data_IF_449575135401
#
_entry.id   IF_449575135401
#
_cell.length_a   1.000
_cell.length_b   1.000
_cell.length_c   1.000
_cell.angle_alpha   90.00
_cell.angle_beta   90.00
_cell.angle_gamma   90.00
#
_symmetry.space_group_name_H-M   'P 1'
#
loop_
_entity.id
_entity.type
_entity.pdbx_description
1 polymer ?
#
# COMPACT_ATOMS: atom_id res chain seq x y z
N UNK A 1 7.72 10.15 7.07
CA UNK A 1 8.71 10.34 6.36
C UNK A 1 8.02 10.03 4.40
N UNK A 2 8.20 10.99 3.72
CA UNK A 2 7.67 10.53 2.47
C UNK A 2 8.90 9.69 1.50
N UNK A 3 8.85 7.90 1.75
CA UNK A 3 10.20 7.71 0.93
C UNK A 3 9.41 7.78 -0.81
N UNK A 4 9.78 8.12 -1.54
CA UNK A 4 9.92 7.76 -3.05
C UNK A 4 10.17 6.49 -3.56
N UNK A 5 9.37 6.21 -3.92
CA UNK A 5 9.48 4.03 -5.10
C UNK A 5 10.94 3.72 -4.79
N UNK A 6 12.03 4.42 -5.09
CA UNK A 6 13.15 4.28 -4.58
C UNK A 6 13.38 3.27 -2.94
N UNK A 7 13.22 2.20 -2.79
CA UNK A 7 13.61 1.42 -1.86
C UNK A 7 14.82 1.75 -1.36
N UNK A 8 15.41 2.85 -0.86
CA UNK A 8 16.66 3.16 -0.06
C UNK A 8 17.15 2.90 0.80
N UNK A 9 18.18 2.52 1.64
CA UNK A 9 18.59 2.17 2.45
C UNK A 9 17.80 3.08 3.85
N UNK A 10 17.50 4.03 3.47
CA UNK A 10 17.08 5.45 4.67
C UNK A 10 15.13 4.43 4.73
N UNK A 11 14.50 4.41 3.70
CA UNK A 11 13.41 3.73 3.33
C UNK A 11 13.07 2.64 4.12
N UNK A 12 14.14 1.59 4.16
CA UNK A 12 14.40 0.44 5.04
C UNK A 12 14.49 0.61 6.20
N UNK A 13 15.45 1.63 6.86
CA UNK A 13 15.57 2.30 8.64
C UNK A 13 14.36 2.81 8.87
N UNK A 14 13.51 3.54 8.28
CA UNK A 14 12.12 3.90 8.35
C UNK A 14 11.02 2.78 8.67
N UNK A 15 11.28 1.71 7.44
CA UNK A 15 10.09 0.80 7.79
C UNK A 15 10.47 0.10 8.73
N UNK A 16 11.68 -0.33 9.64
CA UNK A 16 12.40 -1.29 10.53
C UNK A 16 11.77 -0.15 11.81
N UNK A 17 11.88 1.04 11.70
CA UNK A 17 11.37 2.02 13.22
C UNK A 17 9.63 2.21 12.97
N UNK A 18 9.21 1.83 11.81
CA UNK A 18 7.45 2.08 11.99
C UNK A 18 7.34 0.62 11.95
N UNK A 19 6.24 1.56 13.57
CA UNK A 19 5.14 0.44 13.98
C UNK A 19 3.79 -0.19 12.77
N UNK A 20 3.56 0.95 11.79
CA UNK A 20 2.82 1.01 10.45
C UNK A 20 3.01 1.52 9.59
N UNK A 21 2.75 0.98 8.56
CA UNK A 21 3.44 1.67 7.09
C UNK A 21 1.85 1.46 5.98
N UNK A 22 1.78 3.07 6.13
CA UNK A 22 0.50 3.17 5.33
C UNK A 22 0.85 3.68 3.60
N UNK A 23 0.34 2.66 3.01
CA UNK A 23 0.56 2.79 1.02
C UNK A 23 -0.48 3.62 1.01
N UNK A 24 -0.33 4.81 0.47
CA UNK A 24 -1.48 5.76 -0.31
C UNK A 24 -0.93 5.29 -1.80
N UNK A 25 -2.34 5.13 -2.32
CA UNK A 25 -2.81 4.94 -3.64
C UNK A 25 -4.03 5.44 -4.65
N UNK A 26 -4.17 5.92 -5.65
CA UNK A 26 -5.24 6.01 -6.63
C UNK A 26 -6.67 4.80 -6.68
N UNK A 27 -7.42 5.19 -6.50
CA UNK A 27 -8.49 4.29 -7.37
C UNK A 27 -8.86 3.44 -8.40
N UNK A 28 -7.86 2.62 -9.06
CA UNK A 28 -7.87 2.50 -10.52
C UNK A 28 -6.72 1.42 -10.56
N UNK A 29 -7.26 0.66 -11.48
CA UNK A 29 -6.68 -0.61 -11.57
C UNK A 29 -5.04 -0.79 -11.75
N UNK A 30 -4.40 0.45 -12.26
CA UNK A 30 -3.25 0.41 -12.40
C UNK A 30 -2.84 0.71 -10.87
N UNK A 31 -3.33 1.77 -10.16
CA UNK A 31 -2.48 1.92 -8.86
C UNK A 31 -2.70 0.69 -8.27
N UNK A 32 -3.89 0.28 -8.19
CA UNK A 32 -4.07 -0.84 -7.01
C UNK A 32 -2.79 -2.31 -7.85
N UNK A 33 -2.65 -2.28 -9.17
CA UNK A 33 -2.06 -3.36 -9.67
C UNK A 33 -0.19 -3.24 -9.52
N UNK A 34 0.07 -2.00 -9.14
CA UNK A 34 1.34 -1.18 -9.03
C UNK A 34 1.61 -1.28 -7.50
N UNK A 35 0.84 -1.01 -6.87
CA UNK A 35 0.63 -1.21 -5.39
C UNK A 35 0.93 -2.96 -4.44
N UNK A 36 0.18 -3.25 -5.51
CA UNK A 36 0.52 -4.95 -5.17
C UNK A 36 1.46 -5.55 -5.67
N UNK A 37 2.40 -5.39 -6.57
CA UNK A 37 3.45 -5.58 -6.69
C UNK A 37 4.51 -4.89 -5.67
N UNK A 38 4.83 -3.99 -5.04
CA UNK A 38 5.45 -3.23 -4.15
C UNK A 38 5.09 -3.53 -2.94
N UNK A 39 3.94 -4.09 -2.78
CA UNK A 39 3.66 -4.43 -1.32
C UNK A 39 4.31 -6.02 -1.30
N UNK A 40 4.09 -7.19 -2.68
CA UNK A 40 5.04 -8.15 -2.14
C UNK A 40 6.32 -7.72 -2.81
N UNK A 41 7.33 -7.10 -3.43
CA UNK A 41 8.15 -6.73 -2.79
C UNK A 41 8.80 -6.67 -1.75
N UNK A 42 8.34 -5.62 -0.71
CA UNK A 42 8.35 -5.49 0.81
C UNK A 42 8.21 -6.24 1.78
N UNK A 43 7.16 -7.48 1.16
CA UNK A 43 7.25 -8.52 1.73
C UNK A 43 8.73 -9.54 1.87
N UNK A 44 8.56 -9.78 0.36
CA UNK A 44 10.01 -10.52 -0.08
C UNK A 44 11.31 -10.00 0.73
N UNK A 45 11.09 -9.11 0.91
CA UNK A 45 12.78 -8.30 2.06
C UNK A 45 12.25 -8.31 3.63
N UNK A 46 11.12 -9.18 3.32
CA UNK A 46 10.84 -9.58 5.48
C UNK A 46 9.91 -8.91 6.00
N UNK A 47 9.60 -7.39 5.62
CA UNK A 47 8.48 -6.95 6.38
C UNK A 47 7.25 -7.76 6.88
N UNK A 48 6.39 -7.52 7.71
CA UNK A 48 5.37 -8.52 8.43
C UNK A 48 3.59 -7.58 7.26
N UNK A 49 2.92 -8.23 6.99
CA UNK A 49 2.46 -7.97 6.17
C UNK A 49 1.16 -7.13 7.21
N UNK A 50 0.97 -7.55 8.55
CA UNK A 50 0.39 -6.78 9.28
C UNK A 50 0.60 -5.29 9.67
N UNK A 51 2.16 -4.77 9.31
CA UNK A 51 2.07 -3.73 9.29
C UNK A 51 1.95 -2.41 8.32
N UNK A 52 1.32 -3.36 6.84
CA UNK A 52 0.96 -2.42 6.01
C UNK A 52 -0.60 -2.10 6.37
N UNK A 53 -0.76 -1.05 6.09
CA UNK A 53 -2.04 -0.35 5.83
C UNK A 53 -2.43 0.26 4.28
N UNK A 54 -3.56 0.16 3.59
CA UNK A 54 -3.66 0.98 2.54
C UNK A 54 -4.66 1.79 2.61
N UNK A 55 -4.32 3.22 2.24
CA UNK A 55 -5.44 4.38 2.12
C UNK A 55 -5.33 5.08 0.59
N UNK A 56 -6.83 4.56 0.52
CA UNK A 56 -7.04 4.76 -0.92
C UNK A 56 -7.50 6.45 -1.09
N UNK A 57 -6.69 7.15 -1.92
CA UNK A 57 -6.86 8.62 -2.14
C UNK A 57 -8.01 8.60 -2.99
N UNK A 58 -8.75 9.13 -3.03
CA UNK A 58 -10.10 9.17 -3.60
C UNK A 58 -11.31 8.38 -3.81
N UNK A 59 -11.33 7.46 -2.47
CA UNK A 59 -12.45 6.56 -2.58
C UNK A 59 -14.01 6.78 -3.39
N UNK A 60 -14.13 8.26 -3.41
CA UNK A 60 -15.77 9.07 -4.68
C UNK A 60 -15.09 8.67 -5.64
N UNK A 61 -14.37 8.65 -5.97
CA UNK A 61 -14.17 8.70 -8.00
C UNK A 61 -14.72 7.71 -8.12
N UNK A 62 -15.82 7.67 -9.27
CA UNK A 62 -16.77 6.96 -10.09
C UNK A 62 -16.08 5.77 -10.52
N UNK A 63 -14.91 5.45 -10.06
CA UNK A 63 -13.65 4.09 -11.27
C UNK A 63 -13.78 3.06 -10.89
N UNK A 64 -15.38 2.14 -10.82
CA UNK A 64 -15.48 0.69 -10.72
C UNK A 64 -15.08 -0.26 -9.79
N UNK A 65 -14.25 0.31 -9.17
CA UNK A 65 -13.35 -0.42 -8.17
C UNK A 65 -13.68 -0.25 -6.99
N UNK A 66 -14.55 -0.99 -5.79
CA UNK A 66 -14.85 -0.68 -4.02
C UNK A 66 -13.82 -0.93 -3.28
N UNK A 67 -13.38 -0.23 -2.24
CA UNK A 67 -12.21 -0.71 -0.98
C UNK A 67 -12.56 -2.14 -0.76
N UNK A 68 -13.44 -2.42 -0.81
CA UNK A 68 -13.80 -4.04 -0.95
C UNK A 68 -13.12 -4.78 -2.00
N UNK A 69 -13.14 -4.42 -3.07
CA UNK A 69 -12.54 -5.16 -4.51
C UNK A 69 -11.01 -4.95 -3.97
N UNK A 70 -10.31 -3.98 -3.48
CA UNK A 70 -8.94 -3.59 -3.37
C UNK A 70 -8.53 -4.46 -2.07
N UNK A 71 -9.52 -4.71 -1.09
CA UNK A 71 -8.94 -5.73 -0.14
C UNK A 71 -8.96 -7.02 -0.66
N UNK A 72 -9.55 -7.33 -1.30
CA UNK A 72 -9.63 -8.84 -1.89
C UNK A 72 -8.49 -9.06 -2.86
N UNK A 73 -8.10 -8.04 -3.74
CA UNK A 73 -6.81 -8.19 -4.50
C UNK A 73 -5.87 -8.28 -3.43
N UNK A 74 -5.27 -7.09 -2.46
CA UNK A 74 -3.91 -7.10 -1.82
C UNK A 74 -4.23 -8.06 -0.68
N UNK A 75 -5.61 -8.58 -0.12
CA UNK A 75 -5.51 -9.30 1.16
C UNK A 75 -5.17 -8.42 2.88
N UNK A 76 -4.95 -7.20 2.41
CA UNK A 76 -4.28 -6.46 3.46
C UNK A 76 -5.76 -5.46 3.58
N UNK A 77 -5.74 -4.93 4.44
CA UNK A 77 -7.24 -4.24 5.40
C UNK A 77 -7.21 -2.50 4.43
N UNK A 78 -7.82 -1.75 4.13
CA UNK A 78 -8.11 -0.97 3.01
C UNK A 78 -8.53 -0.23 4.01
N UNK A 79 -7.88 1.04 4.33
CA UNK A 79 -9.07 2.09 4.50
C UNK A 79 -9.06 3.44 3.77
N UNK A 80 -10.34 3.75 3.44
CA UNK A 80 -10.96 4.48 2.40
C UNK A 80 -10.96 6.25 3.29
N UNK A 81 -10.22 7.27 2.69
CA UNK A 81 -10.85 8.25 3.23
C UNK A 81 -11.52 9.16 2.06
#
# INVERSE_FOLDING_TARGET
MDASVDYSDSALVCFDLSDMICLVTSLDVVGVKHLSKALDTLLTIGLPRERFRVVLNRADSKVGLDASDVERVMKIRVDAM
#
